data_IF_848691427732
#
_entry.id   IF_848691427732
#
_cell.length_a   1.000
_cell.length_b   1.000
_cell.length_c   1.000
_cell.angle_alpha   90.00
_cell.angle_beta   90.00
_cell.angle_gamma   90.00
#
_symmetry.space_group_name_H-M   'P 1'
#
loop_
_entity.id
_entity.type
_entity.pdbx_description
1 polymer ?
#
# COMPACT_ATOMS: atom_id res chain seq x y z
N UNK A 1 -16.95 5.90 -25.28
CA UNK A 1 -16.47 5.01 -24.97
C UNK A 1 -15.26 5.85 -24.68
N UNK A 2 -14.57 5.54 -23.67
CA UNK A 2 -13.38 6.16 -22.78
C UNK A 2 -12.06 6.08 -23.37
N UNK A 3 -11.27 7.59 -23.59
CA UNK A 3 -9.99 6.67 -24.42
C UNK A 3 -8.93 7.02 -23.74
N UNK A 4 -8.65 6.07 -22.90
CA UNK A 4 -7.82 5.34 -21.87
C UNK A 4 -6.40 6.28 -21.68
N UNK A 5 -6.03 5.98 -22.90
CA UNK A 5 -4.87 7.23 -23.83
C UNK A 5 -4.87 8.58 -23.61
N UNK A 6 -5.92 9.26 -23.38
CA UNK A 6 -5.94 10.39 -22.53
C UNK A 6 -5.81 10.64 -21.85
N UNK A 7 -6.45 9.89 -21.17
CA UNK A 7 -7.03 10.08 -19.56
C UNK A 7 -5.09 9.85 -18.79
N UNK A 8 -4.82 8.67 -19.46
CA UNK A 8 -3.53 8.58 -18.47
C UNK A 8 -2.45 9.55 -18.74
N UNK A 9 -2.34 10.36 -20.20
CA UNK A 9 -2.03 11.04 -20.74
C UNK A 9 -2.01 12.34 -19.28
N UNK A 10 -3.45 12.65 -19.02
CA UNK A 10 -4.02 13.58 -18.05
C UNK A 10 -3.22 13.32 -16.51
N UNK A 11 -3.81 12.07 -16.54
CA UNK A 11 -3.73 11.69 -14.92
C UNK A 11 -2.06 12.04 -14.92
N UNK A 12 -0.57 11.75 -15.74
CA UNK A 12 0.50 11.96 -15.49
C UNK A 12 0.93 13.28 -15.69
N UNK A 13 0.37 14.31 -16.60
CA UNK A 13 0.27 15.49 -16.50
C UNK A 13 -0.22 16.08 -15.24
N UNK A 14 -1.45 15.91 -14.43
CA UNK A 14 -1.53 16.75 -13.48
C UNK A 14 -0.49 17.00 -12.33
N UNK A 15 -0.52 18.49 -11.99
CA UNK A 15 0.25 19.09 -10.57
C UNK A 15 -0.35 18.32 -9.80
N UNK A 16 0.55 17.88 -8.74
CA UNK A 16 0.27 16.80 -7.81
C UNK A 16 0.90 17.36 -6.51
N UNK A 17 0.04 17.21 -5.37
CA UNK A 17 1.46 17.28 -4.02
C UNK A 17 2.95 16.78 -4.22
N UNK A 18 3.39 17.04 -3.31
CA UNK A 18 4.83 16.09 -3.19
C UNK A 18 5.17 15.81 -1.83
N UNK A 19 5.54 14.55 -1.54
CA UNK A 19 5.61 13.95 -0.19
C UNK A 19 6.80 12.82 -0.70
N UNK A 20 7.58 13.02 0.39
CA UNK A 20 8.58 11.66 0.80
C UNK A 20 8.44 11.40 2.05
N UNK A 21 8.72 10.11 1.49
CA UNK A 21 8.67 9.29 3.18
C UNK A 21 9.97 8.91 3.32
N UNK A 22 10.80 9.67 4.55
CA UNK A 22 12.64 9.07 4.58
C UNK A 22 12.60 8.19 5.99
N UNK A 23 13.24 7.70 5.80
CA UNK A 23 13.50 6.66 7.33
C UNK A 23 15.26 6.13 6.94
N UNK A 24 15.66 6.02 8.27
CA UNK A 24 16.94 5.23 8.50
C UNK A 24 16.98 3.88 7.74
N UNK A 25 17.66 3.29 7.11
CA UNK A 25 17.79 2.20 6.15
C UNK A 25 17.55 1.31 7.17
N UNK A 26 16.69 0.53 6.80
CA UNK A 26 16.10 -0.65 7.74
C UNK A 26 16.89 -2.16 7.90
N UNK A 27 17.48 -2.52 9.10
CA UNK A 27 18.35 -3.46 9.50
C UNK A 27 18.00 -4.82 8.44
N UNK A 28 19.03 -5.52 7.75
CA UNK A 28 18.59 -6.88 7.02
C UNK A 28 18.75 -6.81 5.83
N UNK A 29 18.46 -5.36 5.46
CA UNK A 29 18.05 -4.84 4.08
C UNK A 29 18.95 -5.05 3.20
N UNK A 30 19.11 -5.55 1.80
CA UNK A 30 20.36 -5.27 0.64
C UNK A 30 19.53 -4.25 -0.33
N UNK A 31 20.14 -3.50 -0.51
CA UNK A 31 20.37 -2.63 -1.89
C UNK A 31 19.54 -3.14 -3.21
N UNK A 32 18.94 -3.51 -3.73
CA UNK A 32 18.93 -3.71 -5.48
C UNK A 32 18.23 -2.61 -6.05
N UNK A 33 18.52 -3.19 -7.28
CA UNK A 33 18.26 -2.28 -8.61
C UNK A 33 17.18 -1.84 -9.07
N UNK A 34 16.80 -3.21 -9.30
CA UNK A 34 15.16 -3.25 -9.71
C UNK A 34 14.46 -4.41 -9.02
N UNK A 35 12.99 -4.22 -9.23
CA UNK A 35 12.31 -4.95 -8.69
C UNK A 35 12.38 -6.54 -8.97
N UNK A 36 11.86 -7.28 -8.12
CA UNK A 36 12.17 -8.78 -8.09
C UNK A 36 10.38 -8.68 -7.99
N UNK A 37 9.56 -9.28 -9.15
CA UNK A 37 7.87 -9.24 -9.53
C UNK A 37 7.43 -10.99 -8.30
N UNK A 38 6.63 -10.79 -7.36
CA UNK A 38 6.38 -11.48 -6.68
C UNK A 38 4.73 -11.69 -7.14
N UNK A 39 3.98 -12.86 -7.81
CA UNK A 39 2.37 -12.91 -7.42
C UNK A 39 2.06 -13.86 -6.98
N UNK A 40 1.21 -13.72 -6.06
CA UNK A 40 0.56 -14.96 -5.31
C UNK A 40 -0.51 -16.06 -6.36
N UNK A 41 -1.10 -15.35 -6.98
CA UNK A 41 -2.16 -15.43 -7.80
C UNK A 41 -1.75 -14.86 -9.07
N UNK A 42 -2.39 -14.95 -10.25
CA UNK A 42 -2.02 -14.52 -11.57
C UNK A 42 -3.00 -13.20 -11.66
N UNK A 43 -1.98 -12.26 -12.51
CA UNK A 43 -2.66 -10.52 -12.45
C UNK A 43 -3.66 -10.66 -13.29
N UNK A 44 -4.78 -10.24 -12.41
CA UNK A 44 -6.43 -10.10 -13.10
C UNK A 44 -6.46 -9.54 -14.51
N UNK A 45 -7.34 -10.19 -15.42
CA UNK A 45 -7.75 -9.04 -16.63
C UNK A 45 -8.64 -8.51 -15.99
N UNK A 46 -8.61 -6.53 -16.29
CA UNK A 46 -9.72 -5.72 -15.79
C UNK A 46 -10.09 -5.49 -16.89
N UNK A 47 -11.60 -4.88 -17.03
CA UNK A 47 -11.98 -3.75 -17.58
C UNK A 47 -11.93 -2.58 -17.10
N UNK A 48 -11.04 -1.48 -17.48
CA UNK A 48 -11.32 -0.16 -16.53
C UNK A 48 -12.40 0.44 -16.75
N UNK A 49 -13.43 0.34 -17.47
CA UNK A 49 -15.05 0.87 -17.53
C UNK A 49 -15.67 0.66 -15.97
N UNK A 50 -15.54 -0.87 -15.66
CA UNK A 50 -16.00 -1.57 -14.72
C UNK A 50 -15.11 -1.35 -13.26
N UNK A 51 -14.00 -1.08 -13.59
CA UNK A 51 -13.23 -0.71 -12.17
C UNK A 51 -13.76 0.01 -11.19
N UNK A 52 -13.50 -0.64 -9.84
CA UNK A 52 -14.17 1.01 -8.48
C UNK A 52 -13.29 0.15 -7.87
N UNK A 53 -12.68 1.20 -6.94
CA UNK A 53 -12.26 0.58 -5.70
C UNK A 53 -13.38 1.08 -4.79
N UNK A 54 -13.57 0.23 -3.36
CA UNK A 54 -14.66 -0.03 -2.56
C UNK A 54 -14.24 0.15 -1.40
N UNK A 55 -14.82 0.88 -0.21
CA UNK A 55 -14.19 1.17 0.92
C UNK A 55 -15.75 0.91 1.82
N UNK A 56 -15.54 -0.29 2.46
CA UNK A 56 -17.10 -1.16 3.27
C UNK A 56 -16.37 -1.51 4.27
N UNK A 57 -17.66 -2.05 5.20
CA UNK A 57 -17.57 -2.89 6.43
C UNK A 57 -17.99 -1.19 7.30
N UNK A 58 -17.12 -1.33 9.20
CA UNK A 58 -17.24 -0.49 9.72
C UNK A 58 -16.59 0.97 9.06
N UNK A 59 -17.26 1.56 8.47
CA UNK A 59 -17.23 3.72 7.97
C UNK A 59 -18.92 3.58 7.90
N UNK A 60 -18.76 5.13 8.53
CA UNK A 60 -19.52 6.00 7.92
C UNK A 60 -20.38 5.89 6.90
N UNK A 61 -19.98 5.60 5.98
CA UNK A 61 -20.79 5.51 4.80
C UNK A 61 -20.06 4.60 3.62
N UNK A 62 -20.70 3.67 3.31
CA UNK A 62 -19.59 2.77 2.13
C UNK A 62 -19.59 3.80 1.21
N UNK A 63 -18.38 3.94 0.41
CA UNK A 63 -17.86 4.30 -0.93
C UNK A 63 -17.51 3.35 -1.96
N UNK A 64 -17.79 3.76 -3.12
CA UNK A 64 -17.08 3.07 -4.44
C UNK A 64 -16.55 4.20 -5.28
N UNK A 65 -15.39 4.05 -5.85
CA UNK A 65 -14.91 5.54 -6.25
C UNK A 65 -14.36 4.26 -7.88
N UNK A 66 -14.50 5.28 -8.99
CA UNK A 66 -14.26 4.32 -10.37
C UNK A 66 -12.53 4.80 -10.47
N UNK A 67 -12.16 4.07 -11.38
CA UNK A 67 -10.83 4.03 -11.76
C UNK A 67 -10.61 5.54 -11.95
N UNK A 68 -11.84 5.47 -13.18
CA UNK A 68 -11.48 7.16 -14.07
C UNK A 68 -11.28 8.66 -12.93
N UNK A 69 -12.12 8.67 -11.58
CA UNK A 69 -12.50 9.48 -10.88
C UNK A 69 -10.82 9.69 -10.63
N UNK A 70 -10.47 8.22 -9.58
CA UNK A 70 -9.17 8.70 -9.30
C UNK A 70 -7.98 9.48 -9.80
N UNK A 71 -8.06 8.68 -11.60
CA UNK A 71 -7.44 9.68 -12.10
C UNK A 71 -8.02 11.16 -12.54
N UNK A 72 -8.86 11.43 -12.21
CA UNK A 72 -9.18 12.73 -13.04
C UNK A 72 -9.69 13.86 -11.71
N UNK A 73 -10.60 13.11 -11.10
CA UNK A 73 -10.82 14.25 -9.94
C UNK A 73 -10.66 14.28 -8.63
N UNK A 74 -9.75 13.09 -8.02
CA UNK A 74 -9.39 13.15 -6.41
C UNK A 74 -7.94 14.01 -6.51
N UNK A 75 -7.84 14.50 -5.45
CA UNK A 75 -6.33 15.66 -5.09
C UNK A 75 -5.11 14.02 -5.55
N UNK A 76 -4.20 14.60 -6.30
CA UNK A 76 -3.39 13.71 -6.88
C UNK A 76 -1.73 14.06 -5.87
N UNK A 77 -1.41 13.06 -5.94
CA UNK A 77 0.04 13.32 -4.68
C UNK A 77 1.43 12.42 -5.06
N UNK A 78 2.55 12.93 -5.50
CA UNK A 78 3.49 12.18 -5.65
C UNK A 78 4.41 11.70 -4.65
N UNK A 79 4.39 10.91 -4.60
CA UNK A 79 5.09 10.05 -3.36
C UNK A 79 6.80 9.87 -3.19
N UNK A 80 7.91 9.84 -2.82
CA UNK A 80 8.93 9.29 -3.36
C UNK A 80 9.00 8.63 -1.83
N UNK A 81 9.11 7.32 -1.77
CA UNK A 81 9.64 6.07 -0.69
C UNK A 81 10.36 5.07 -0.94
N UNK A 82 10.93 4.27 -0.18
CA UNK A 82 12.01 3.37 -0.92
C UNK A 82 11.00 1.99 -0.29
N UNK A 83 11.07 1.07 -0.81
CA UNK A 83 10.23 0.02 -0.90
C UNK A 83 11.01 -0.84 -0.46
N UNK A 84 10.82 -1.67 0.69
CA UNK A 84 11.35 -2.86 1.32
C UNK A 84 10.55 -4.03 1.40
N UNK A 85 11.22 -5.12 0.54
CA UNK A 85 10.63 -6.46 0.75
C UNK A 85 11.29 -7.53 1.98
N UNK A 86 10.37 -8.16 2.53
CA UNK A 86 10.64 -8.99 3.28
C UNK A 86 11.31 -9.95 3.14
N UNK A 87 12.09 -10.34 2.20
CA UNK A 87 12.79 -10.92 1.54
C UNK A 87 14.21 -10.80 1.57
N UNK A 88 14.53 -9.40 2.02
CA UNK A 88 15.72 -8.93 2.69
C UNK A 88 16.29 -8.16 1.16
N UNK A 89 15.55 -7.77 0.74
CA UNK A 89 15.61 -6.65 -0.72
C UNK A 89 15.20 -5.58 -0.62
N UNK A 90 15.86 -3.95 -0.77
CA UNK A 90 14.93 -3.09 -0.83
C UNK A 90 15.06 -2.64 -2.11
N UNK A 91 14.75 -1.31 -3.02
CA UNK A 91 14.57 -0.21 -3.22
C UNK A 91 14.93 0.99 -3.26
N UNK A 92 15.43 1.91 -3.11
CA UNK A 92 15.70 3.41 -2.82
C UNK A 92 14.76 4.22 -3.85
N UNK A 93 14.31 5.60 -3.30
CA UNK A 93 13.84 6.80 -3.77
C UNK A 93 12.27 6.03 -4.70
N UNK A 94 11.92 5.05 -4.75
CA UNK A 94 10.74 4.84 -6.11
C UNK A 94 9.52 5.84 -5.82
N UNK A 95 9.21 6.75 -7.45
CA UNK A 95 8.12 7.37 -6.82
C UNK A 95 7.05 6.55 -7.48
N UNK A 96 6.14 6.65 -6.78
CA UNK A 96 4.85 6.44 -6.74
C UNK A 96 4.17 7.94 -7.20
N UNK A 97 2.82 7.79 -7.76
CA UNK A 97 1.69 9.05 -8.16
C UNK A 97 0.23 7.92 -7.82
N UNK A 98 -0.88 8.75 -7.04
CA UNK A 98 -1.60 8.46 -6.81
C UNK A 98 -2.57 9.19 -5.86
N UNK A 99 -3.57 8.87 -5.30
CA UNK A 99 -4.41 9.60 -3.93
C UNK A 99 -4.18 8.81 -2.74
N UNK A 100 -3.94 9.89 -2.31
CA UNK A 100 -3.42 9.57 -0.60
C UNK A 100 -5.28 8.61 0.19
N UNK A 101 -4.76 7.91 0.87
CA UNK A 101 -6.08 6.75 1.13
C UNK A 101 -6.82 7.67 1.62
N UNK A 102 -6.73 8.55 2.69
CA UNK A 102 -7.39 9.48 3.72
C UNK A 102 -8.46 10.46 3.23
N UNK A 103 -7.99 10.40 1.91
CA UNK A 103 -8.64 11.45 1.13
C UNK A 103 -9.85 10.83 0.32
N UNK A 104 -10.11 9.91 0.04
CA UNK A 104 -10.57 8.44 -0.51
C UNK A 104 -11.99 7.71 0.66
N UNK A 105 -10.67 7.34 1.81
CA UNK A 105 -11.34 6.43 2.64
C UNK A 105 -12.68 7.40 3.70
N UNK A 106 -14.16 6.85 3.15
CA UNK A 106 -15.18 7.52 4.40
C UNK A 106 -14.39 6.99 5.74
N UNK A 107 -14.71 8.07 6.94
CA UNK A 107 -14.12 7.95 8.35
C UNK A 107 -14.34 6.91 8.78
N UNK A 108 -13.57 6.40 9.54
CA UNK A 108 -13.77 4.98 10.01
C UNK A 108 -15.34 4.92 11.11
N UNK A 109 -15.73 4.32 11.45
CA UNK A 109 -16.15 4.31 12.95
C UNK A 109 -15.22 3.76 14.11
N UNK A 110 -16.16 4.32 15.26
CA UNK A 110 -15.32 4.36 16.63
C UNK A 110 -14.16 2.95 16.61
N UNK A 111 -15.07 1.87 16.82
CA UNK A 111 -14.56 0.45 16.86
C UNK A 111 -13.61 -0.21 15.46
N UNK A 112 -13.03 0.48 14.49
CA UNK A 112 -13.05 0.09 13.32
C UNK A 112 -11.10 -0.02 14.38
N UNK A 113 -10.57 -1.04 13.77
CA UNK A 113 -8.97 -0.86 14.00
C UNK A 113 -8.07 -1.77 12.89
N UNK A 114 -8.82 -2.36 11.92
CA UNK A 114 -8.22 -2.81 10.98
C UNK A 114 -8.53 -2.72 9.46
N UNK A 115 -7.89 -2.79 8.53
CA UNK A 115 -8.92 -3.35 6.63
C UNK A 115 -8.23 -4.48 6.78
N UNK A 116 -8.91 -5.38 6.19
CA UNK A 116 -8.65 -6.07 5.28
C UNK A 116 -8.35 -5.65 3.63
N UNK A 117 -7.64 -5.61 3.11
CA UNK A 117 -7.45 -5.28 1.35
C UNK A 117 -7.48 -6.52 0.81
N UNK A 118 -8.36 -6.22 0.09
CA UNK A 118 -8.80 -7.92 -1.16
C UNK A 118 -8.23 -7.23 -2.59
N UNK A 119 -7.27 -8.15 -2.92
CA UNK A 119 -7.43 -7.91 -4.59
C UNK A 119 -7.86 -8.53 -5.35
N UNK A 120 -7.84 -7.78 -6.69
CA UNK A 120 -8.99 -8.44 -7.76
C UNK A 120 -8.17 -9.85 -8.10
N UNK A 121 -7.40 -10.23 -7.67
CA UNK A 121 -6.26 -11.54 -7.94
C UNK A 121 -7.03 -12.20 -6.71
N UNK A 122 -7.65 -11.84 -6.14
CA UNK A 122 -8.31 -13.07 -4.46
C UNK A 122 -6.64 -12.91 -3.96
N UNK A 123 -6.28 -12.11 -3.80
CA UNK A 123 -4.65 -11.67 -2.58
C UNK A 123 -5.15 -10.94 -1.38
N UNK A 124 -4.95 -11.57 -0.41
CA UNK A 124 -5.64 -10.30 0.96
C UNK A 124 -4.78 -10.31 1.82
N UNK A 125 -4.35 -9.24 2.94
CA UNK A 125 -3.37 -8.70 3.68
C UNK A 125 -4.52 -7.42 4.82
N UNK A 126 -4.26 -7.52 5.75
CA UNK A 126 -4.35 -7.22 6.98
C UNK A 126 -3.75 -5.70 6.95
N UNK A 127 -4.31 -4.52 7.90
CA UNK A 127 -3.60 -3.37 7.30
C UNK A 127 -3.88 -2.78 8.82
N UNK A 128 -3.36 -2.29 10.03
CA UNK A 128 -3.53 -1.64 11.27
C UNK A 128 -4.51 -0.12 10.41
N UNK A 129 -5.77 0.38 10.83
CA UNK A 129 -5.49 1.37 10.13
C UNK A 129 -5.02 2.81 10.56
N UNK A 130 -4.27 2.84 11.34
CA UNK A 130 -3.13 3.80 11.62
C UNK A 130 -2.21 3.44 11.02
N UNK A 131 -1.67 2.90 10.17
CA UNK A 131 -0.63 2.73 9.17
C UNK A 131 -1.63 3.27 7.97
N UNK A 132 -2.74 2.60 7.48
CA UNK A 132 -3.50 2.71 6.42
C UNK A 132 -4.13 4.14 6.46
N UNK A 133 -3.80 4.47 7.11
CA UNK A 133 -4.52 6.70 7.18
C UNK A 133 -3.59 7.24 7.27
N UNK A 134 -2.20 6.64 7.63
CA UNK A 134 -0.74 7.86 7.22
C UNK A 134 -0.88 8.88 6.03
N UNK A 135 -0.28 9.96 6.01
CA UNK A 135 -0.18 10.36 4.84
C UNK A 135 0.47 10.30 3.68
N UNK A 136 1.25 9.67 3.77
CA UNK A 136 2.10 8.74 2.69
C UNK A 136 1.67 7.21 2.63
N UNK A 137 0.40 6.72 3.01
CA UNK A 137 -0.39 5.62 2.79
C UNK A 137 -1.42 6.17 1.02
N UNK A 138 -1.33 5.52 0.03
CA UNK A 138 -1.66 5.84 -0.78
C UNK A 138 -2.15 4.34 -1.75
N UNK A 139 -2.95 5.03 -2.81
CA UNK A 139 -3.83 4.11 -3.54
C UNK A 139 -3.02 5.08 -4.81
N UNK A 140 -2.16 4.11 -5.63
CA UNK A 140 -1.34 4.50 -7.00
C UNK A 140 -1.57 3.97 -8.29
N UNK A 141 -1.71 4.57 -8.69
CA UNK A 141 -1.99 4.05 -9.96
C UNK A 141 -0.81 4.42 -10.95
N UNK A 142 -0.12 4.81 -10.91
CA UNK A 142 1.66 5.30 -11.66
C UNK A 142 2.78 4.82 -10.38
N UNK A 143 3.87 4.36 -11.56
CA UNK A 143 4.93 4.43 -10.62
C UNK A 143 6.29 4.81 -11.89
N UNK A 144 7.21 5.48 -11.02
CA UNK A 144 8.06 6.06 -11.93
C UNK A 144 7.94 6.66 -13.33
N UNK A 145 6.70 7.23 -13.23
CA UNK A 145 6.48 8.52 -14.29
C UNK A 145 5.69 7.76 -15.72
N UNK A 146 5.89 6.40 -15.24
CA UNK A 146 4.52 5.76 -16.04
C UNK A 146 3.23 5.09 -15.14
N UNK A 147 1.87 4.71 -15.78
CA UNK A 147 0.81 4.33 -15.75
C UNK A 147 1.39 2.90 -15.41
N UNK A 148 1.31 2.06 -14.11
CA UNK A 148 1.13 0.70 -13.32
C UNK A 148 1.47 0.01 -14.68
N UNK A 149 2.60 -0.71 -14.74
CA UNK A 149 2.75 -1.92 -15.82
C UNK A 149 1.55 -2.99 -14.79
N UNK A 150 1.21 -4.42 -15.51
CA UNK A 150 0.90 -5.12 -15.20
C UNK A 150 1.23 -5.56 -13.95
N UNK A 151 2.90 -6.21 -13.69
CA UNK A 151 3.44 -6.93 -12.81
C UNK A 151 3.45 -6.09 -11.72
N UNK A 152 3.19 -4.66 -11.46
CA UNK A 152 3.40 -3.81 -10.59
C UNK A 152 1.76 -3.29 -10.00
N UNK A 153 0.58 -4.14 -10.36
CA UNK A 153 -0.21 -3.99 -10.04
C UNK A 153 -1.39 -2.80 -10.70
N UNK A 154 -1.61 -2.78 -12.25
CA UNK A 154 -2.48 -2.29 -12.72
C UNK A 154 -3.73 -2.98 -12.35
N UNK A 155 -4.55 -1.82 -12.21
CA UNK A 155 -4.64 -0.31 -12.19
C UNK A 155 -4.15 0.23 -11.28
N UNK A 156 -4.97 -0.37 -9.93
CA UNK A 156 -4.37 0.10 -8.34
C UNK A 156 -3.99 -0.34 -8.04
N UNK A 157 -2.85 -0.24 -6.90
CA UNK A 157 -2.33 -0.68 -6.02
C UNK A 157 -2.14 0.18 -4.50
N UNK A 158 -2.12 -0.89 -3.92
CA UNK A 158 -1.85 0.21 -2.37
C UNK A 158 -0.39 0.32 -2.36
N UNK A 159 0.08 1.64 -1.67
CA UNK A 159 1.25 1.73 -1.24
C UNK A 159 1.43 2.57 0.22
N UNK A 160 2.17 1.79 1.25
CA UNK A 160 2.46 1.92 2.51
C UNK A 160 3.94 1.59 2.60
N UNK A 161 4.85 3.12 2.78
CA UNK A 161 6.10 2.97 2.81
C UNK A 161 6.41 2.66 4.09
N UNK A 162 5.33 2.54 5.65
CA UNK A 162 6.06 1.85 6.58
C UNK A 162 5.79 0.60 7.08
N UNK A 163 5.62 -0.13 6.02
CA UNK A 163 5.46 -1.47 5.85
C UNK A 163 6.25 -2.68 5.09
N UNK A 164 6.60 -3.48 4.95
CA UNK A 164 6.97 -4.55 4.22
C UNK A 164 5.96 -4.63 2.94
N UNK A 165 6.76 -4.90 1.42
CA UNK A 165 6.13 -4.65 0.11
C UNK A 165 4.60 -5.47 0.35
N UNK A 166 4.46 -7.02 0.91
CA UNK A 166 3.39 -7.94 0.83
C UNK A 166 2.52 -6.99 1.26
N UNK A 167 2.14 -5.74 2.56
CA UNK A 167 0.78 -4.77 2.99
C UNK A 167 0.63 -4.03 1.39
N UNK A 168 1.76 -3.50 0.69
CA UNK A 168 1.35 -2.78 -0.44
C UNK A 168 0.72 -3.72 -1.50
N UNK A 169 -0.27 -3.81 -1.12
CA UNK A 169 -1.50 -5.43 -2.20
C UNK A 169 -1.65 -4.47 -3.83
N UNK A 170 -1.90 -5.42 -4.47
CA UNK A 170 -1.91 -5.22 -5.85
C UNK A 170 -3.24 -5.45 -6.36
N UNK A 171 -3.76 -4.83 -7.30
CA UNK A 171 -5.28 -4.95 -7.96
C UNK A 171 -6.25 -4.75 -7.06
N UNK A 172 -6.11 -3.72 -6.02
CA UNK A 172 -7.16 -3.48 -5.07
C UNK A 172 -8.40 -3.11 -5.51
N UNK A 173 -9.50 -3.64 -5.29
CA UNK A 173 -11.05 -3.69 -5.27
C UNK A 173 -11.98 -3.24 -4.09
N UNK A 174 -11.61 -3.65 -3.02
CA UNK A 174 -11.91 -3.51 -1.86
C UNK A 174 -10.85 -3.24 -0.68
N UNK A 175 -11.28 -2.28 -0.08
CA UNK A 175 -10.65 -1.98 1.81
C UNK A 175 -12.23 -2.30 2.66
N UNK A 176 -11.98 -3.32 3.12
CA UNK A 176 -13.14 -3.41 4.30
C UNK A 176 -12.55 -3.21 5.64
N UNK A 177 -12.91 -2.12 6.51
CA UNK A 177 -12.45 -2.29 7.54
C UNK A 177 -13.47 -2.95 8.96
N UNK A 178 -12.35 -3.20 9.52
CA UNK A 178 -13.15 -4.13 10.73
C UNK A 178 -12.92 -4.00 12.09
N UNK A 179 -12.92 -4.76 12.91
CA UNK A 179 -12.70 -4.35 14.34
C UNK A 179 -11.77 -5.41 15.23
N UNK A 180 -11.88 -6.99 14.17
CA UNK A 180 -10.66 -7.49 14.96
C UNK A 180 -10.00 -7.88 13.64
N UNK A 181 -8.85 -8.34 14.36
CA UNK A 181 -7.87 -8.78 12.81
C UNK A 181 -7.99 -9.60 12.08
N UNK A 182 -8.25 -9.91 10.89
CA UNK A 182 -8.15 -10.85 10.11
C UNK A 182 -7.44 -11.04 8.95
N UNK A 183 -6.85 -12.12 9.22
CA UNK A 183 -5.76 -12.68 8.74
C UNK A 183 -5.60 -12.69 6.79
N UNK A 184 -4.68 -11.98 6.26
CA UNK A 184 -4.44 -12.05 4.78
C UNK A 184 -3.87 -13.40 4.30
N UNK A 185 -3.44 -13.69 3.27
CA UNK A 185 -2.39 -14.59 2.95
C UNK A 185 -0.97 -15.10 3.34
N UNK A 186 -0.03 -14.13 3.56
CA UNK A 186 0.93 -14.30 3.94
C UNK A 186 1.07 -14.56 5.77
N UNK A 187 -0.27 -13.69 6.34
CA UNK A 187 -0.03 -13.96 7.65
C UNK A 187 -0.80 -14.63 8.39
N UNK A 188 -1.81 -15.56 7.31
CA UNK A 188 -2.21 -17.04 7.25
C UNK A 188 -1.49 -18.17 7.30
N UNK A 189 -0.06 -17.32 6.64
CA UNK A 189 1.55 -18.58 6.46
C UNK A 189 2.71 -18.75 7.36
N UNK A 190 2.24 -17.09 8.69
CA UNK A 190 2.92 -17.24 9.42
C UNK A 190 3.79 -15.49 9.56
N UNK A 191 3.56 -15.13 8.28
CA UNK A 191 4.10 -13.57 8.09
C UNK A 191 3.48 -12.40 9.36
N UNK A 192 4.06 -11.52 9.83
CA UNK A 192 4.13 -10.74 11.07
C UNK A 192 2.90 -9.93 10.51
N UNK A 193 1.79 -9.90 11.64
CA UNK A 193 0.55 -8.91 11.26
C UNK A 193 0.33 -7.81 10.92
N UNK A 194 1.52 -6.69 11.84
CA UNK A 194 1.86 -5.24 11.10
C UNK A 194 2.92 -5.13 10.29
N UNK A 195 4.01 -5.74 10.68
CA UNK A 195 5.00 -6.10 9.11
C UNK A 195 6.18 -4.49 9.36
N UNK A 196 6.32 -4.55 10.17
CA UNK A 196 7.45 -2.98 10.34
C UNK A 196 8.90 -3.59 9.94
N UNK A 197 9.48 -2.74 8.78
CA UNK A 197 10.96 -2.89 8.33
C UNK A 197 11.56 -2.99 9.70
N UNK A 198 11.77 -1.89 10.14
CA UNK A 198 12.85 -1.62 11.14
C UNK A 198 12.81 -2.18 12.67
N UNK A 199 11.27 -2.61 12.64
CA UNK A 199 11.18 -3.35 13.87
C UNK A 199 11.30 -5.19 13.47
N UNK A 200 12.05 -5.29 12.17
CA UNK A 200 12.32 -6.81 11.73
C UNK A 200 10.85 -7.67 11.83
N UNK A 201 10.14 -7.12 11.76
CA UNK A 201 8.35 -8.11 11.85
C UNK A 201 7.98 -8.45 10.35
N UNK A 202 9.03 -9.77 10.36
CA UNK A 202 8.73 -10.31 9.59
C UNK A 202 7.93 -11.70 9.54
N UNK A 203 8.01 -12.41 10.55
CA UNK A 203 7.37 -13.42 10.53
C UNK A 203 6.82 -13.47 12.17
N UNK A 204 5.43 -14.20 12.60
CA UNK A 204 5.16 -14.31 14.20
C UNK A 204 5.81 -14.93 14.37
N UNK A 205 5.93 -14.69 16.09
CA UNK A 205 6.29 -15.70 17.23
C UNK A 205 8.08 -15.39 17.57
N UNK A 206 8.43 -14.51 16.64
CA UNK A 206 10.01 -13.77 16.43
C UNK A 206 10.30 -12.69 17.84
N UNK A 207 9.10 -12.09 17.98
CA UNK A 207 9.24 -10.93 18.83
C UNK A 207 10.29 -10.81 19.62
N UNK A 208 10.75 -11.78 20.60
CA UNK A 208 11.01 -12.07 21.73
C UNK A 208 12.94 -11.72 21.22
N UNK A 209 13.59 -12.42 20.29
CA UNK A 209 15.00 -12.28 19.77
C UNK A 209 15.74 -10.94 19.33
N UNK A 210 14.55 -9.46 19.58
CA UNK A 210 14.77 -8.19 18.84
C UNK A 210 14.70 -7.09 19.27
N UNK A 211 14.78 -7.37 21.14
CA UNK A 211 14.68 -6.36 22.15
C UNK A 211 16.01 -5.70 21.63
N UNK A 212 15.40 -4.23 21.02
CA UNK A 212 17.18 -3.69 21.71
C UNK A 212 17.68 -3.72 22.92
N UNK A 213 19.13 -3.99 23.06
CA UNK A 213 19.45 -3.97 24.14
C UNK A 213 19.68 -2.46 24.57
N UNK A 214 18.60 -2.45 25.82
CA UNK A 214 18.55 -0.91 26.93
C UNK A 214 19.98 -0.69 27.03
N UNK A 215 21.02 0.08 26.18
CA UNK A 215 22.18 0.65 26.12
C UNK A 215 22.44 2.11 25.42
N UNK A 216 21.79 3.40 25.80
CA UNK A 216 22.61 4.47 25.84
C UNK A 216 22.10 5.44 26.74
N UNK A 217 22.78 5.75 27.79
CA UNK A 217 23.16 6.50 29.22
C UNK A 217 23.00 7.85 28.02
N UNK A 218 22.13 8.81 28.43
CA UNK A 218 21.95 9.90 28.37
C UNK A 218 22.75 11.01 29.51
N UNK A 219 24.08 11.40 29.35
CA UNK A 219 24.39 12.20 30.49
C UNK A 219 24.24 14.18 30.30
N UNK A 220 23.93 14.27 31.48
CA UNK A 220 23.49 15.60 31.33
C UNK A 220 24.17 17.27 30.72
#
# INVERSE_FOLDING_TARGET
>A
MVNWDEVFKLALSRECSRVTYSREWPPEQRRIKGFIIYNVYDPPDVRLEDYELSFTGLVEREVKVSYLDILTKLPCVDLTADFHCVTGWSISNVSWRGVKVKDIAPKPLTNARYALVIGADGYTTNIPISALMEDTSIVAYAMNGSILSRDHGFPLRLVIPSRYGWKSAKYIKEVRLIDEVQLGYWEALGYHDNGDPWLEERFRGIEERHKPRRGVKVEK
#
